data_IF_520398665399
#
_entry.id   IF_520398665399
#
_cell.length_a   1.000
_cell.length_b   1.000
_cell.length_c   1.000
_cell.angle_alpha   90.00
_cell.angle_beta   90.00
_cell.angle_gamma   90.00
#
_symmetry.space_group_name_H-M   'P 1'
#
loop_
_entity.id
_entity.type
_entity.pdbx_description
1 polymer ?
#
# COMPACT_ATOMS: atom_id res chain seq x y z
N UNK A 1 -1.88 9.57 -6.50
CA UNK A 1 -2.51 8.33 -5.97
C UNK A 1 -1.30 7.33 -5.27
N UNK A 2 -0.91 7.46 -3.81
CA UNK A 2 0.16 7.29 -3.94
C UNK A 2 0.17 6.16 -2.90
N UNK A 3 -0.46 5.67 -2.44
CA UNK A 3 -0.60 4.61 -1.08
C UNK A 3 -0.83 3.17 -1.99
N UNK A 4 -0.79 3.03 -2.81
CA UNK A 4 -1.12 1.23 -3.64
C UNK A 4 -0.87 1.59 -4.83
N UNK A 5 0.22 -0.04 -4.68
CA UNK A 5 0.65 -0.56 -6.26
C UNK A 5 -0.56 -0.92 -7.09
N UNK A 6 -0.23 0.28 -8.47
CA UNK A 6 -1.61 -0.13 -8.93
C UNK A 6 -1.64 -1.39 -10.09
N UNK A 7 -2.46 -2.34 -10.32
CA UNK A 7 -1.92 -3.30 -11.27
C UNK A 7 -3.43 -3.04 -12.30
N UNK A 8 -2.73 -3.40 -13.45
CA UNK A 8 -3.57 -2.93 -14.84
C UNK A 8 -4.15 -4.21 -14.96
N UNK A 9 -5.10 -4.25 -15.05
CA UNK A 9 -6.22 -5.62 -15.40
C UNK A 9 -6.27 -5.71 -16.81
N UNK A 10 -5.40 -6.64 -17.94
CA UNK A 10 -5.67 -6.27 -19.14
C UNK A 10 -6.99 -7.37 -20.03
N UNK A 11 -7.58 -7.01 -21.19
CA UNK A 11 -8.61 -7.97 -21.59
C UNK A 11 -7.58 -9.09 -21.94
N UNK A 12 -8.17 -10.69 -21.16
CA UNK A 12 -7.08 -12.07 -21.72
C UNK A 12 -8.04 -12.20 -23.67
N UNK A 13 -6.72 -12.48 -24.19
CA UNK A 13 -6.96 -12.73 -26.04
C UNK A 13 -7.53 -14.40 -25.86
N UNK A 14 -7.94 -14.24 -27.47
CA UNK A 14 -8.53 -16.01 -27.60
C UNK A 14 -7.56 -16.98 -26.96
N UNK A 15 -6.22 -16.52 -27.62
CA UNK A 15 -5.32 -17.65 -27.36
C UNK A 15 -4.51 -18.12 -25.94
N UNK A 16 -4.33 -17.16 -25.42
CA UNK A 16 -4.35 -17.11 -23.80
C UNK A 16 -4.85 -18.13 -23.04
N UNK A 17 -4.06 -19.20 -22.31
CA UNK A 17 -4.82 -19.75 -20.96
C UNK A 17 -4.42 -19.21 -20.29
N UNK A 18 -5.89 -19.55 -19.05
CA UNK A 18 -5.30 -18.74 -17.73
C UNK A 18 -6.44 -19.78 -16.96
N UNK A 19 -5.76 -20.33 -15.74
CA UNK A 19 -6.55 -21.34 -15.01
C UNK A 19 -7.43 -20.40 -14.15
N UNK A 20 -8.90 -21.22 -13.74
CA UNK A 20 -9.79 -20.79 -13.70
C UNK A 20 -9.40 -20.99 -11.62
N UNK A 21 -9.08 -20.50 -10.82
CA UNK A 21 -9.25 -20.46 -9.59
C UNK A 21 -10.60 -20.96 -8.70
N UNK A 22 -12.07 -20.39 -9.55
CA UNK A 22 -12.90 -21.30 -8.59
C UNK A 22 -12.73 -22.81 -8.83
N UNK A 23 -12.14 -23.33 -9.71
CA UNK A 23 -11.83 -24.93 -9.97
C UNK A 23 -10.78 -25.82 -9.60
N UNK A 24 -9.84 -24.79 -8.40
CA UNK A 24 -8.42 -25.13 -7.93
C UNK A 24 -9.25 -26.18 -6.82
N UNK A 25 -7.88 -27.52 -6.86
CA UNK A 25 -8.18 -28.80 -5.98
C UNK A 25 -8.81 -28.15 -4.56
N UNK A 26 -9.25 -28.89 -3.98
CA UNK A 26 -9.70 -28.84 -2.71
C UNK A 26 -9.00 -29.04 -1.51
N UNK A 27 -8.60 -27.80 -0.63
CA UNK A 27 -7.48 -27.67 0.51
C UNK A 27 -6.13 -26.98 -0.12
N UNK A 28 -6.29 -26.80 -1.98
CA UNK A 28 -5.08 -26.07 -1.93
C UNK A 28 -4.60 -24.92 -1.65
N UNK A 29 -5.58 -23.79 -1.02
CA UNK A 29 -5.67 -22.62 -0.53
C UNK A 29 -5.33 -22.69 0.69
N UNK A 30 -5.81 -23.59 1.93
CA UNK A 30 -5.78 -23.84 2.76
C UNK A 30 -4.09 -24.17 3.17
N UNK A 31 -3.58 -24.98 2.44
CA UNK A 31 -2.38 -25.35 1.97
C UNK A 31 -1.30 -24.29 2.09
N UNK A 32 -1.58 -23.46 0.92
CA UNK A 32 -0.96 -22.23 0.95
C UNK A 32 -0.98 -21.20 1.74
N UNK A 33 -2.25 -21.50 2.52
CA UNK A 33 -2.24 -19.96 3.54
C UNK A 33 -1.08 -20.32 4.78
N UNK A 34 -1.46 -22.26 5.13
CA UNK A 34 -0.50 -22.74 6.30
C UNK A 34 1.27 -22.40 5.90
N UNK A 35 1.52 -23.19 4.59
CA UNK A 35 2.53 -22.47 3.96
C UNK A 35 3.16 -21.46 4.20
N UNK A 36 2.74 -20.17 3.82
CA UNK A 36 2.76 -18.62 3.74
C UNK A 36 3.26 -17.92 5.23
N UNK A 37 2.04 -18.79 6.47
CA UNK A 37 2.13 -18.29 7.60
C UNK A 37 3.01 -18.75 7.86
N UNK A 38 3.75 -20.23 8.03
CA UNK A 38 4.67 -21.04 8.46
C UNK A 38 6.10 -20.07 8.10
N UNK A 39 6.10 -19.23 6.49
CA UNK A 39 6.96 -18.81 6.09
C UNK A 39 7.33 -17.69 6.86
N UNK A 40 6.07 -16.59 7.20
CA UNK A 40 6.24 -15.86 7.57
C UNK A 40 7.03 -15.46 8.96
N UNK A 41 6.26 -16.67 9.91
CA UNK A 41 6.94 -17.18 11.58
C UNK A 41 8.73 -17.02 11.30
N UNK A 42 9.12 -17.76 10.08
CA UNK A 42 9.95 -18.33 10.06
C UNK A 42 11.41 -17.38 9.44
N UNK A 43 10.78 -16.49 8.86
CA UNK A 43 11.57 -15.49 8.35
C UNK A 43 11.14 -14.09 8.73
N UNK A 44 10.37 -13.73 9.69
CA UNK A 44 9.54 -12.52 10.08
C UNK A 44 10.94 -11.33 10.67
N UNK A 45 11.82 -12.21 10.74
CA UNK A 45 13.23 -10.81 10.99
C UNK A 45 14.32 -10.77 10.06
N UNK A 46 14.21 -11.91 9.41
CA UNK A 46 15.53 -11.56 8.12
C UNK A 46 14.40 -10.61 7.10
N UNK A 47 13.26 -10.79 7.16
CA UNK A 47 12.45 -9.91 6.07
C UNK A 47 12.37 -8.08 6.99
N UNK A 48 12.35 -8.24 8.26
CA UNK A 48 12.78 -6.85 8.69
C UNK A 48 14.00 -6.17 8.83
N UNK A 49 14.99 -7.00 8.78
CA UNK A 49 16.35 -6.47 8.59
C UNK A 49 16.98 -6.53 7.30
N UNK A 50 16.20 -6.96 6.34
CA UNK A 50 16.50 -6.46 5.36
C UNK A 50 16.48 -5.13 4.47
N UNK A 51 17.42 -4.90 3.76
CA UNK A 51 17.57 -3.56 3.38
C UNK A 51 17.92 -3.01 1.97
N UNK A 52 17.08 -3.56 0.80
CA UNK A 52 17.47 -4.23 -0.54
C UNK A 52 17.58 -2.62 -1.43
N UNK A 53 18.29 -3.00 -2.28
CA UNK A 53 18.28 -1.85 -3.00
C UNK A 53 16.92 -1.35 -3.66
N UNK A 54 16.80 0.15 -3.32
CA UNK A 54 15.25 0.53 -3.85
C UNK A 54 16.18 1.27 -5.25
N UNK A 55 15.48 1.07 -6.42
CA UNK A 55 15.24 1.71 -7.56
C UNK A 55 15.04 3.23 -7.72
N UNK A 56 16.40 3.99 -8.13
CA UNK A 56 16.31 5.32 -7.96
C UNK A 56 15.08 5.93 -9.00
N UNK A 57 14.39 5.37 -9.47
CA UNK A 57 12.96 5.79 -10.20
C UNK A 57 11.93 6.01 -9.17
N UNK A 58 11.80 5.34 -8.27
CA UNK A 58 11.03 5.12 -7.15
C UNK A 58 10.80 6.53 -6.09
N UNK A 59 9.98 7.20 -6.59
CA UNK A 59 10.10 8.78 -5.35
C UNK A 59 8.75 8.50 -4.54
N UNK A 60 9.35 9.39 -3.18
CA UNK A 60 8.77 9.21 -2.08
C UNK A 60 8.04 7.97 -1.91
N UNK A 61 6.82 8.06 -1.62
CA UNK A 61 5.65 6.93 -1.29
C UNK A 61 5.84 5.91 -2.79
N UNK A 62 6.36 5.75 -3.66
CA UNK A 62 6.62 4.81 -4.29
C UNK A 62 7.39 3.55 -3.62
N UNK A 63 8.54 3.77 -3.28
CA UNK A 63 9.95 3.55 -2.95
C UNK A 63 8.89 2.92 -1.27
N UNK A 64 8.56 4.00 -0.40
CA UNK A 64 7.70 3.46 1.00
C UNK A 64 6.71 2.40 0.88
N UNK A 65 5.83 1.68 -0.91
CA UNK A 65 5.10 1.05 -0.88
C UNK A 65 5.64 -0.59 -1.49
N UNK A 66 7.09 -0.12 -1.97
CA UNK A 66 7.80 -1.25 -2.80
C UNK A 66 8.51 -1.44 -1.52
N UNK A 67 9.21 -0.99 -0.75
CA UNK A 67 10.27 -1.52 -0.04
C UNK A 67 10.12 -3.22 0.78
N UNK A 68 8.54 -2.95 1.76
CA UNK A 68 8.26 -4.36 1.98
C UNK A 68 8.32 -5.78 0.97
N UNK A 69 7.78 -4.95 -0.18
CA UNK A 69 7.31 -6.76 -1.31
C UNK A 69 9.20 -6.98 -1.66
N UNK A 70 10.39 -5.77 -1.85
CA UNK A 70 11.70 -6.12 -2.22
C UNK A 70 12.05 -6.54 -0.91
N UNK A 71 12.05 -6.52 0.13
CA UNK A 71 12.32 -7.05 1.68
C UNK A 71 12.23 -8.36 1.20
N UNK A 72 11.18 -8.73 0.80
CA UNK A 72 9.93 -10.34 1.05
C UNK A 72 11.18 -11.08 -0.34
N UNK A 73 10.79 -10.20 -1.30
CA UNK A 73 12.07 -10.90 -2.41
C UNK A 73 13.26 -11.14 -2.28
N UNK A 74 14.08 -10.31 -1.63
CA UNK A 74 15.04 -10.67 -1.13
C UNK A 74 15.39 -11.39 0.10
N UNK A 75 14.59 -11.53 0.96
CA UNK A 75 14.33 -13.12 2.27
C UNK A 75 14.49 -14.27 1.11
N UNK A 76 13.61 -14.35 0.33
CA UNK A 76 13.74 -15.49 -0.41
C UNK A 76 14.30 -15.94 -1.41
N UNK A 77 15.14 -15.07 -2.19
CA UNK A 77 16.41 -14.70 -2.38
C UNK A 77 16.20 -15.47 -4.66
N UNK A 78 17.53 -15.83 -4.89
CA UNK A 78 17.40 -16.66 -6.24
C UNK A 78 16.60 -15.13 -7.31
N UNK A 79 15.80 -15.84 -8.06
CA UNK A 79 15.34 -14.72 -9.32
C UNK A 79 14.78 -13.88 -8.76
N UNK A 80 13.90 -13.46 -7.23
CA UNK A 80 13.09 -12.65 -6.99
C UNK A 80 13.42 -11.50 -6.78
N UNK A 81 14.61 -11.32 -6.47
CA UNK A 81 14.99 -9.41 -6.41
C UNK A 81 15.12 -8.90 -7.46
N UNK A 82 15.53 -9.49 -8.52
CA UNK A 82 15.15 -8.81 -9.97
C UNK A 82 14.13 -8.59 -10.62
N UNK A 83 13.46 -10.08 -10.32
CA UNK A 83 12.02 -9.42 -10.99
C UNK A 83 11.03 -8.69 -9.92
N UNK A 84 11.23 -9.17 -8.87
CA UNK A 84 10.40 -7.81 -8.23
C UNK A 84 11.06 -6.33 -7.91
N UNK A 85 12.50 -5.84 -8.54
CA UNK A 85 12.63 -4.34 -8.83
C UNK A 85 12.11 -4.19 -10.53
N UNK A 86 12.32 -5.29 -10.93
CA UNK A 86 11.85 -5.48 -12.82
C UNK A 86 10.33 -4.68 -12.62
N UNK A 87 9.37 -5.53 -11.63
CA UNK A 87 7.77 -4.88 -11.66
C UNK A 87 7.67 -3.30 -11.32
N UNK A 88 8.73 -2.94 -10.66
CA UNK A 88 8.59 -1.82 -9.63
C UNK A 88 8.74 -0.77 -10.56
N UNK A 89 9.80 -0.72 -11.16
CA UNK A 89 10.01 0.48 -12.37
C UNK A 89 8.89 0.01 -13.46
N UNK A 90 8.58 -1.10 -14.21
CA UNK A 90 7.59 -1.10 -14.99
C UNK A 90 6.39 -0.06 -14.92
N UNK A 91 5.67 -0.63 -13.14
CA UNK A 91 4.37 0.14 -12.60
C UNK A 91 4.81 1.70 -12.25
N UNK A 92 5.51 2.03 -11.80
CA UNK A 92 5.83 3.35 -11.50
C UNK A 92 6.13 4.12 -12.63
N UNK A 93 6.87 3.59 -13.96
CA UNK A 93 6.78 4.12 -14.95
C UNK A 93 5.76 4.88 -15.66
N UNK A 94 4.63 3.95 -15.65
CA UNK A 94 3.33 4.23 -16.29
C UNK A 94 2.74 5.23 -15.37
N UNK A 95 2.93 5.40 -13.88
CA UNK A 95 1.91 6.34 -13.25
C UNK A 95 3.27 7.57 -13.26
N UNK A 96 4.55 8.11 -13.35
CA UNK A 96 4.91 9.29 -13.78
C UNK A 96 4.76 9.49 -14.87
N UNK A 97 4.65 8.74 -16.16
CA UNK A 97 4.44 9.00 -17.59
C UNK A 97 2.77 9.72 -17.33
N UNK A 98 1.60 9.18 -16.86
CA UNK A 98 0.44 9.67 -16.58
C UNK A 98 0.45 10.90 -15.15
N UNK A 99 1.16 10.91 -14.68
CA UNK A 99 1.73 12.56 -13.77
C UNK A 99 2.13 13.14 -14.93
N UNK A 100 2.89 13.13 -15.49
CA UNK A 100 3.80 14.12 -16.41
C UNK A 100 2.71 15.36 -17.23
N UNK A 101 1.85 13.77 -18.16
CA UNK A 101 0.78 14.46 -18.85
C UNK A 101 -0.25 15.31 -17.93
N UNK A 102 -0.37 14.76 -16.66
CA UNK A 102 -1.22 15.36 -15.63
C UNK A 102 -0.64 17.27 -15.41
N UNK A 103 0.42 16.95 -15.29
CA UNK A 103 0.98 18.67 -15.03
C UNK A 103 1.42 19.03 -15.87
N UNK A 104 1.44 18.56 -16.92
CA UNK A 104 1.57 19.28 -18.20
C UNK A 104 -0.20 19.73 -18.76
N UNK A 105 -1.29 18.96 -18.67
CA UNK A 105 -2.44 19.82 -18.80
C UNK A 105 -2.81 20.54 -17.75
N UNK A 106 -2.12 20.82 -16.47
CA UNK A 106 -2.25 21.82 -15.36
C UNK A 106 -1.78 23.04 -15.63
N UNK A 107 -0.71 22.81 -16.63
CA UNK A 107 0.04 24.17 -16.76
C UNK A 107 -0.27 25.01 -18.01
N UNK A 108 -1.15 24.41 -18.99
CA UNK A 108 -1.91 24.41 -19.62
C UNK A 108 -3.22 25.43 -19.62
N UNK A 109 -3.75 24.81 -18.43
CA UNK A 109 -5.01 25.39 -17.76
C UNK A 109 -4.69 26.44 -17.00
N UNK A 110 -3.47 26.91 -16.37
CA UNK A 110 -3.08 27.71 -15.70
C UNK A 110 -2.78 28.93 -16.29
N UNK A 111 -2.21 28.63 -17.62
CA UNK A 111 -1.94 29.89 -18.91
C UNK A 111 -2.87 30.20 -19.40
N UNK A 112 -4.45 29.58 -19.52
CA UNK A 112 -5.99 29.69 -19.95
C UNK A 112 -6.65 30.56 -18.66
N UNK A 113 -6.40 30.55 -17.77
CA UNK A 113 -6.71 31.25 -16.32
C UNK A 113 -6.42 32.67 -16.33
N UNK A 114 -5.02 32.52 -16.64
CA UNK A 114 -3.74 33.56 -16.66
C UNK A 114 -4.46 34.38 -18.09
N UNK A 115 -4.34 34.53 -19.16
CA UNK A 115 -4.26 34.97 -20.47
C UNK A 115 -6.44 35.26 -20.35
N UNK A 116 -7.10 34.63 -19.80
CA UNK A 116 -8.04 35.13 -19.91
C UNK A 116 -8.64 35.97 -18.73
N UNK A 117 -7.34 35.93 -17.38
CA UNK A 117 -7.49 36.75 -16.40
C UNK A 117 -9.00 36.48 -15.73
N UNK A 118 -8.91 34.97 -15.70
CA UNK A 118 -10.60 34.15 -15.40
C UNK A 118 -10.65 33.88 -13.62
N UNK A 119 -11.96 34.56 -12.91
CA UNK A 119 -11.86 34.00 -11.83
C UNK A 119 -12.71 32.63 -11.93
N UNK A 120 -13.44 32.86 -13.00
CA UNK A 120 -14.36 31.90 -13.46
C UNK A 120 -14.35 31.52 -14.39
N UNK A 121 -14.60 30.05 -15.35
CA UNK A 121 -14.54 30.02 -16.57
C UNK A 121 -15.49 28.30 -16.91
N UNK A 122 -16.35 28.56 -17.68
CA UNK A 122 -17.23 27.19 -18.17
C UNK A 122 -16.27 26.10 -18.65
N UNK A 123 -16.30 24.93 -18.36
CA UNK A 123 -16.19 23.89 -19.25
C UNK A 123 -15.89 23.81 -20.57
N UNK A 124 -16.66 23.77 -21.20
CA UNK A 124 -16.67 24.21 -22.84
C UNK A 124 -15.70 25.19 -22.76
N UNK A 125 -15.70 26.28 -22.61
CA UNK A 125 -14.70 26.97 -22.64
C UNK A 125 -13.37 27.11 -22.37
N UNK A 126 -13.23 26.40 -21.29
CA UNK A 126 -12.04 25.78 -20.95
C UNK A 126 -11.36 24.78 -21.85
N UNK A 127 -11.91 23.79 -22.15
CA UNK A 127 -11.35 22.71 -23.63
C UNK A 127 -11.52 23.38 -24.91
N UNK A 128 -12.43 24.49 -25.31
CA UNK A 128 -12.03 25.17 -26.38
C UNK A 128 -10.81 26.07 -26.65
N UNK A 129 -10.20 26.57 -25.09
CA UNK A 129 -9.04 27.15 -25.39
C UNK A 129 -7.93 26.35 -25.46
N UNK A 130 -8.03 25.53 -25.09
CA UNK A 130 -6.79 24.56 -24.45
C UNK A 130 -6.98 23.58 -26.01
N UNK A 131 -7.70 23.39 -26.96
CA UNK A 131 -7.50 23.11 -28.35
C UNK A 131 -7.73 23.97 -29.41
N UNK A 132 -7.27 25.66 -28.92
CA UNK A 132 -7.15 26.52 -29.97
C UNK A 132 -5.78 26.59 -30.15
N UNK A 133 -4.62 25.69 -29.65
CA UNK A 133 -3.32 25.68 -29.95
C UNK A 133 -3.20 24.48 -29.88
N UNK A 134 -2.84 24.03 -31.65
CA UNK A 134 -2.74 23.21 -32.84
C UNK A 134 -1.34 22.17 -32.03
N UNK A 135 -0.59 23.04 -31.70
CA UNK A 135 1.05 22.51 -31.28
C UNK A 135 0.65 21.61 -29.62
N UNK A 136 -0.93 22.12 -28.92
CA UNK A 136 -0.75 21.33 -27.50
C UNK A 136 -1.29 19.94 -27.81
N UNK A 137 -0.82 18.76 -27.04
CA UNK A 137 -1.22 17.58 -27.00
C UNK A 137 -2.49 17.44 -27.12
N UNK A 138 -3.12 18.43 -26.34
CA UNK A 138 -5.18 17.88 -26.43
C UNK A 138 -5.46 18.21 -27.60
N UNK A 139 -5.11 18.56 -28.58
CA UNK A 139 -5.87 18.85 -29.87
C UNK A 139 -5.35 17.48 -30.80
N UNK A 140 -4.52 16.62 -30.38
CA UNK A 140 -4.37 15.56 -30.92
C UNK A 140 -4.44 13.82 -30.07
N UNK A 141 -5.06 14.51 -29.06
CA UNK A 141 -4.95 13.25 -27.93
C UNK A 141 -4.90 12.29 -27.74
N UNK A 142 -5.67 11.35 -28.38
CA UNK A 142 -5.77 9.81 -28.60
C UNK A 142 -6.45 9.70 -30.19
N UNK A 143 -5.25 9.34 -30.65
CA UNK A 143 -5.61 8.91 -32.27
C UNK A 143 -5.39 9.85 -32.80
N UNK A 144 -5.09 10.59 -32.54
CA UNK A 144 -5.56 12.34 -33.57
C UNK A 144 -6.75 12.99 -33.27
N UNK A 145 -7.59 12.23 -32.06
CA UNK A 145 -8.90 12.89 -32.06
C UNK A 145 -8.60 13.94 -30.59
N UNK A 146 -9.40 14.82 -30.75
CA UNK A 146 -9.00 16.37 -29.35
C UNK A 146 -9.53 15.68 -28.34
N UNK A 147 -9.26 16.01 -27.19
CA UNK A 147 -9.43 15.94 -25.94
C UNK A 147 -11.46 16.31 -25.82
N UNK A 148 -11.88 15.54 -25.12
CA UNK A 148 -13.26 15.55 -24.53
C UNK A 148 -14.13 16.00 -23.29
N UNK A 149 -14.72 16.75 -22.85
CA UNK A 149 -15.08 17.60 -21.56
C UNK A 149 -14.76 16.43 -20.67
N UNK A 150 -15.73 15.07 -20.95
CA UNK A 150 -15.43 13.73 -19.68
C UNK A 150 -13.81 13.65 -20.07
N UNK A 151 -13.29 13.95 -20.80
CA UNK A 151 -11.80 13.29 -19.76
C UNK A 151 -10.91 14.14 -19.32
N UNK A 152 -11.35 15.28 -19.84
CA UNK A 152 -10.63 16.70 -18.85
C UNK A 152 -11.18 16.44 -17.42
N UNK A 153 -12.34 16.29 -17.44
CA UNK A 153 -13.24 16.28 -16.36
C UNK A 153 -12.62 15.18 -15.23
N UNK A 154 -12.36 13.81 -15.90
CA UNK A 154 -11.84 13.13 -15.43
C UNK A 154 -10.06 12.86 -14.61
N UNK A 155 -9.69 13.44 -15.58
CA UNK A 155 -7.71 13.95 -15.12
C UNK A 155 -8.14 15.17 -14.24
N UNK A 156 -8.68 16.27 -14.59
CA UNK A 156 -8.94 17.17 -13.24
C UNK A 156 -9.65 16.30 -11.74
N UNK A 157 -10.24 14.99 -11.70
CA UNK A 157 -10.37 14.70 -10.58
C UNK A 157 -9.51 14.12 -10.01
N UNK A 158 -8.07 13.77 -10.68
CA UNK A 158 -7.33 12.91 -9.94
C UNK A 158 -6.22 13.72 -9.21
N UNK A 159 -6.74 15.31 -8.81
CA UNK A 159 -6.23 16.05 -8.82
C UNK A 159 -6.98 17.16 -7.46
N UNK A 160 -8.38 16.07 -7.27
CA UNK A 160 -9.38 16.80 -6.67
C UNK A 160 -10.47 17.78 -6.88
N UNK A 161 -9.51 18.34 -8.45
CA UNK A 161 -10.87 19.34 -9.02
C UNK A 161 -11.74 19.12 -9.86
N UNK A 162 -12.98 19.57 -9.53
CA UNK A 162 -14.23 18.94 -9.72
C UNK A 162 -15.25 20.31 -10.14
N UNK A 163 -15.55 20.09 -11.29
CA UNK A 163 -16.55 20.80 -12.31
C UNK A 163 -17.68 21.38 -10.85
N UNK A 164 -18.13 22.81 -10.36
CA UNK A 164 -19.50 22.84 -10.57
C UNK A 164 -20.10 24.04 -11.19
N UNK A 165 -21.62 23.95 -10.72
CA UNK A 165 -22.39 24.88 -11.04
C UNK A 165 -22.42 26.16 -10.97
N UNK A 166 -21.55 26.69 -12.22
CA UNK A 166 -21.11 28.09 -11.73
C UNK A 166 -22.01 29.09 -12.68
N UNK A 167 -22.09 30.72 -12.25
CA UNK A 167 -22.71 31.54 -12.67
C UNK A 167 -21.74 32.03 -13.00
N UNK A 168 -21.99 32.80 -14.86
CA UNK A 168 -21.09 34.16 -15.42
C UNK A 168 -21.90 34.85 -15.96
N UNK A 169 -22.35 36.24 -15.69
CA UNK A 169 -23.08 37.03 -16.00
C UNK A 169 -24.91 36.71 -16.14
N UNK A 170 -25.32 36.15 -17.41
CA UNK A 170 -26.92 35.61 -17.17
C UNK A 170 -26.67 33.91 -17.47
N UNK A 171 -25.47 33.19 -17.62
CA UNK A 171 -25.96 32.30 -17.73
C UNK A 171 -25.67 31.08 -16.85
N UNK A 172 -25.89 30.27 -16.08
CA UNK A 172 -25.51 28.45 -15.47
C UNK A 172 -25.19 27.83 -16.05
N UNK A 173 -23.75 27.47 -16.16
CA UNK A 173 -23.51 25.87 -16.82
C UNK A 173 -22.28 25.58 -15.84
N UNK A 174 -21.69 24.23 -16.16
CA UNK A 174 -20.47 23.81 -15.47
C UNK A 174 -19.05 24.28 -16.00
N UNK A 175 -18.73 24.62 -14.92
CA UNK A 175 -17.01 24.68 -15.13
C UNK A 175 -16.69 25.09 -13.52
N UNK A 176 -15.35 25.89 -14.01
CA UNK A 176 -14.08 25.57 -12.54
C UNK A 176 -13.90 27.46 -12.21
N UNK A 177 -13.69 26.93 -10.96
CA UNK A 177 -13.42 28.58 -10.03
C UNK A 177 -11.81 28.37 -9.83
N UNK A 178 -11.43 29.32 -9.54
CA UNK A 178 -10.16 29.73 -9.82
C UNK A 178 -9.39 29.03 -8.44
N UNK A 179 -10.17 29.75 -7.45
CA UNK A 179 -9.91 28.82 -6.01
C UNK A 179 -10.25 27.38 -6.07
N UNK A 180 -10.14 26.43 -7.14
CA UNK A 180 -10.55 25.13 -7.18
C UNK A 180 -8.86 24.47 -7.55
N UNK A 181 -8.71 25.33 -8.52
CA UNK A 181 -7.27 25.20 -9.24
C UNK A 181 -5.65 25.49 -8.79
N UNK A 182 -6.13 26.66 -8.02
CA UNK A 182 -4.71 27.67 -6.95
C UNK A 182 -4.51 26.44 -6.31
N UNK A 183 -4.83 25.26 -5.93
CA UNK A 183 -4.66 24.53 -4.60
C UNK A 183 -3.34 23.41 -5.39
N UNK A 184 -3.95 23.18 -6.52
CA UNK A 184 -3.19 22.01 -7.30
C UNK A 184 -2.02 22.93 -8.07
N UNK A 185 -2.23 23.91 -8.84
CA UNK A 185 -0.91 25.08 -9.09
C UNK A 185 -0.01 25.29 -8.39
N UNK A 186 -0.06 25.67 -6.86
CA UNK A 186 0.38 25.75 -5.99
C UNK A 186 1.23 24.43 -5.90
N UNK A 187 0.70 23.27 -6.09
CA UNK A 187 1.05 22.10 -5.64
C UNK A 187 2.17 21.42 -6.62
N UNK A 188 1.52 21.56 -7.94
CA UNK A 188 2.06 20.36 -9.10
C UNK A 188 2.90 21.57 -10.18
N UNK A 189 2.26 23.09 -10.17
CA UNK A 189 3.07 23.68 -10.80
C UNK A 189 4.48 24.35 -10.06
N UNK A 190 4.32 25.11 -8.97
CA UNK A 190 4.86 25.61 -7.99
C UNK A 190 6.15 24.59 -8.30
N UNK A 191 7.67 24.92 -9.31
CA UNK A 191 8.55 24.08 -9.51
C UNK A 191 8.68 23.73 -8.37
N UNK A 192 9.99 22.37 -8.54
CA UNK A 192 10.43 21.29 -7.58
C UNK A 192 11.94 22.39 -7.18
N UNK A 193 11.50 23.50 -6.01
CA UNK A 193 12.76 23.81 -5.86
C UNK A 193 13.54 22.78 -5.00
N UNK A 194 14.98 22.84 -5.31
CA UNK A 194 16.01 21.91 -5.44
C UNK A 194 15.67 20.96 -3.86
N UNK A 195 16.11 19.51 -3.87
CA UNK A 195 15.66 18.60 -3.43
C UNK A 195 15.60 19.24 -1.46
N UNK A 196 14.30 18.92 -1.08
CA UNK A 196 14.67 19.96 0.51
C UNK A 196 15.82 19.49 0.73
N UNK A 197 16.78 20.16 1.50
CA UNK A 197 17.71 20.58 2.29
C UNK A 197 17.15 19.83 3.42
N UNK A 198 18.14 19.16 3.86
CA UNK A 198 17.16 17.83 5.68
C UNK A 198 16.59 18.96 6.70
N UNK A 199 16.08 19.53 7.05
CA UNK A 199 15.59 20.03 7.69
C UNK A 199 16.23 20.16 8.85
N UNK A 200 17.30 20.56 9.14
CA UNK A 200 17.91 21.45 10.37
C UNK A 200 16.91 21.74 11.48
N UNK A 201 17.05 21.09 12.12
CA UNK A 201 16.72 21.25 13.41
C UNK A 201 16.96 21.85 14.12
N UNK A 202 16.70 23.26 14.58
CA UNK A 202 17.72 24.65 14.61
C UNK A 202 18.27 23.60 16.04
N UNK A 203 19.10 24.15 16.74
CA UNK A 203 19.78 23.69 17.56
C UNK A 203 19.45 24.51 18.35
N UNK A 204 18.42 24.08 19.68
CA UNK A 204 18.11 25.08 21.00
C UNK A 204 19.30 25.10 21.37
N UNK A 205 19.33 26.89 21.81
CA UNK A 205 20.30 26.75 23.02
C UNK A 205 20.31 26.41 23.98
N UNK A 206 20.34 25.04 24.49
CA UNK A 206 20.39 24.71 26.15
C UNK A 206 20.78 25.32 27.02
N UNK A 207 19.69 26.16 27.91
CA UNK A 207 20.21 27.22 28.18
C UNK A 207 20.25 26.76 29.93
N UNK A 208 21.71 26.42 30.37
CA UNK A 208 22.04 25.97 31.40
C UNK A 208 21.85 26.01 32.85
N UNK A 209 20.73 25.85 33.53
CA UNK A 209 20.55 26.14 34.61
C UNK A 209 20.81 25.10 35.72
N UNK A 210 22.56 24.75 35.51
CA UNK A 210 23.23 24.03 36.36
C UNK A 210 22.82 23.73 37.80
N UNK A 211 22.54 22.77 37.83
CA UNK A 211 22.28 22.05 39.70
C UNK A 211 22.76 20.14 39.64
N UNK A 212 23.84 19.73 40.16
CA UNK A 212 24.32 20.41 40.97
C UNK A 212 24.97 19.36 41.63
N UNK A 213 26.38 19.08 41.16
CA UNK A 213 27.22 17.49 41.84
C UNK A 213 27.20 17.83 43.21
N UNK A 214 26.83 16.39 44.30
CA UNK A 214 27.09 16.16 45.35
C UNK A 214 27.67 15.03 45.10
N UNK A 215 28.71 14.63 45.69
CA UNK A 215 29.21 13.32 45.84
C UNK A 215 28.88 13.26 47.25
N UNK A 216 28.08 11.59 47.76
CA UNK A 216 29.46 11.02 48.55
C UNK A 216 28.43 9.43 48.39
N UNK A 217 29.49 8.04 48.38
CA UNK A 217 28.68 6.92 47.87
C UNK A 217 28.08 5.96 49.52
N UNK A 218 27.36 5.13 49.38
CA UNK A 218 26.94 3.99 49.66
C UNK A 218 25.70 3.28 49.45
N UNK A 219 25.18 2.11 49.22
CA UNK A 219 25.97 0.80 49.55
C UNK A 219 25.03 -0.25 48.45
N UNK A 220 25.46 -1.41 48.49
CA UNK A 220 24.41 -2.09 48.18
C UNK A 220 23.46 -3.26 48.99
N UNK A 221 22.56 -3.05 48.69
CA UNK A 221 21.42 -3.86 48.99
C UNK A 221 20.85 -5.04 47.78
N UNK A 222 20.88 -5.98 48.17
CA UNK A 222 19.71 -6.99 46.88
C UNK A 222 18.54 -7.81 48.07
N UNK A 223 17.18 -6.89 47.91
CA UNK A 223 16.12 -7.07 48.43
C UNK A 223 15.03 -7.93 47.46
N UNK A 224 14.57 -8.95 47.38
CA UNK A 224 13.51 -9.92 47.16
C UNK A 224 12.48 -10.05 47.93
N UNK A 225 11.21 -9.28 47.42
CA UNK A 225 9.86 -9.21 48.21
C UNK A 225 9.77 -10.82 48.01
N UNK A 226 9.69 -11.85 48.80
CA UNK A 226 9.15 -13.46 49.25
C UNK A 226 7.91 -12.75 49.65
N UNK A 227 6.78 -13.24 48.82
CA UNK A 227 5.48 -13.33 49.73
C UNK A 227 4.74 -14.99 49.30
N UNK A 228 4.58 -15.30 50.52
CA UNK A 228 4.11 -16.80 50.48
C UNK A 228 2.92 -16.47 50.27
N UNK A 229 1.63 -17.12 49.36
CA UNK A 229 0.56 -17.52 49.39
C UNK A 229 0.22 -18.86 50.73
N UNK A 230 -0.87 -18.33 51.51
CA UNK A 230 -0.62 -19.30 52.10
C UNK A 230 -1.87 -20.28 52.29
N UNK A 231 -2.62 -21.99 51.95
CA UNK A 231 -2.99 -22.63 51.82
C UNK A 231 -4.14 -22.31 52.24
N UNK A 232 -5.37 -22.78 51.69
CA UNK A 232 -6.58 -22.54 52.47
C UNK A 232 -6.92 -23.88 53.39
N UNK A 233 -7.31 -24.32 54.65
CA UNK A 233 -7.45 -25.53 55.31
C UNK A 233 -8.78 -26.42 54.60
N UNK A 234 -8.80 -27.65 54.94
CA UNK A 234 -8.98 -29.12 54.61
C UNK A 234 -10.65 -28.88 55.18
N UNK A 235 -11.40 -29.53 53.97
CA UNK A 235 -11.79 -31.09 54.19
C UNK A 235 -12.49 -31.63 53.47
N UNK A 236 -12.25 -33.11 53.68
CA UNK A 236 -12.52 -34.44 53.02
C UNK A 236 -12.16 -35.50 51.79
N UNK A 237 -11.23 -36.21 51.68
CA UNK A 237 -11.61 -37.37 51.09
C UNK A 237 -12.27 -37.85 50.33
N UNK A 238 -11.64 -38.30 49.46
CA UNK A 238 -11.92 -39.95 48.69
C UNK A 238 -10.61 -40.71 48.14
N UNK A 239 -10.72 -41.81 48.12
CA UNK A 239 -9.12 -42.31 47.67
C UNK A 239 -10.06 -43.42 46.67
N UNK A 240 -9.44 -44.61 45.81
CA UNK A 240 -8.16 -44.79 46.14
C UNK A 240 -7.43 -45.23 44.41
N UNK A 241 -5.92 -44.94 44.72
CA UNK A 241 -4.82 -45.46 42.94
C UNK A 241 -5.07 -45.85 41.94
N UNK A 242 -4.68 -46.26 40.91
CA UNK A 242 -4.03 -46.38 39.76
C UNK A 242 -3.79 -48.18 39.98
N UNK A 243 -4.04 -48.46 38.59
CA UNK A 243 -3.04 -50.17 38.64
C UNK A 243 -2.82 -50.12 36.80
N UNK A 244 -1.72 -50.68 36.61
CA UNK A 244 -0.79 -50.69 35.51
C UNK A 244 -1.02 -51.85 34.79
N UNK A 245 -1.24 -51.88 33.19
CA UNK A 245 -0.73 -53.16 32.00
C UNK A 245 -0.83 -54.62 32.73
N UNK A 246 -1.14 -55.02 32.23
CA UNK A 246 -0.51 -56.20 31.57
C UNK A 246 -1.27 -57.08 29.93
N UNK A 247 -1.13 -57.39 28.94
CA UNK A 247 -0.85 -58.09 27.84
C UNK A 247 -1.30 -59.61 27.89
N UNK A 248 -1.90 -60.08 27.11
CA UNK A 248 -1.75 -61.62 26.57
C UNK A 248 -3.18 -62.45 26.28
N UNK A 249 -3.71 -63.53 25.92
CA UNK A 249 -3.02 -64.01 24.66
C UNK A 249 -4.25 -65.12 23.70
N UNK A 250 -4.44 -64.94 23.01
CA UNK A 250 -4.82 -66.55 22.63
C UNK A 250 -5.95 -67.28 22.50
N UNK A 251 -7.07 -67.24 21.63
CA UNK A 251 -7.17 -68.42 20.57
C UNK A 251 -8.61 -68.98 20.86
N UNK A 252 -8.68 -69.68 19.32
CA UNK A 252 -9.99 -70.60 18.85
C UNK A 252 -11.64 -70.24 19.51
N UNK A 253 -12.39 -70.19 18.81
CA UNK A 253 -13.12 -71.04 17.46
C UNK A 253 -14.41 -71.86 17.37
N UNK A 254 -15.18 -72.24 16.33
CA UNK A 254 -16.02 -73.23 15.66
C UNK A 254 -17.26 -71.84 16.09
N UNK A 255 -18.15 -72.07 15.49
CA UNK A 255 -18.28 -72.60 13.79
C UNK A 255 -19.30 -72.29 13.06
N UNK A 256 -19.61 -71.96 11.62
CA UNK A 256 -21.02 -72.62 10.84
C UNK A 256 -22.42 -72.43 10.79
N UNK A 257 -23.04 -71.84 10.02
CA UNK A 257 -24.13 -72.41 9.46
C UNK A 257 -24.64 -71.30 8.26
N UNK A 258 -24.47 -71.43 6.74
CA UNK A 258 -25.64 -71.90 5.39
C UNK A 258 -26.73 -70.53 6.09
N UNK A 259 -26.91 -70.00 4.40
CA UNK A 259 -27.64 -70.59 3.85
C UNK A 259 -27.33 -70.05 2.46
N UNK A 260 -27.11 -70.05 1.15
CA UNK A 260 -27.64 -69.40 0.02
C UNK A 260 -29.11 -69.49 -0.54
N UNK A 261 -29.95 -68.69 -1.35
CA UNK A 261 -30.23 -69.03 -2.27
C UNK A 261 -31.50 -67.72 -3.09
N UNK A 262 -31.58 -67.56 -4.11
CA UNK A 262 -32.05 -66.95 -5.12
C UNK A 262 -31.94 -65.34 -5.62
#
# INVERSE_FOLDING_TARGET
MDRSIALELRRKLPHEQVDKLRHAEPGLFEQLAAMLARWSEDNGDAVRTARPELPAALHDRAADNWEPLLQIAETVGGVWPETARRAALALSGEAEASQSTGTELLTDIHEVFETQNAQRIFSADLLNALLSDEEKRWATWRGGRPMTLKQLSSRLSEYDIKSAQIRIGYESKKGFLRSQVDDAFNRYLSSPAAPPAPSETSKQPNAGAGFGVSHDPKRFATERPSETLEPLPDKACFDVSDRSEKRGERGKSVTDDEEEDV
#
